data_IF_172273530225
#
_entry.id   IF_172273530225
#
_cell.length_a   1.000
_cell.length_b   1.000
_cell.length_c   1.000
_cell.angle_alpha   90.00
_cell.angle_beta   90.00
_cell.angle_gamma   90.00
#
_symmetry.space_group_name_H-M   'P 1'
#
loop_
_entity.id
_entity.type
_entity.pdbx_description
1 polymer ?
#
# COMPACT_ATOMS: atom_id res chain seq x y z
N UNK A 1 31.65 -23.53 -23.17
CA UNK A 1 31.24 -22.13 -22.98
C UNK A 1 29.91 -21.77 -22.90
N UNK A 2 29.61 -20.99 -21.97
CA UNK A 2 27.82 -20.68 -21.43
C UNK A 2 27.61 -20.20 -22.47
N UNK A 3 26.23 -20.48 -23.09
CA UNK A 3 25.91 -19.43 -24.06
C UNK A 3 24.87 -17.48 -23.61
N UNK A 4 25.84 -17.19 -24.17
CA UNK A 4 25.20 -15.80 -23.76
C UNK A 4 23.78 -15.20 -24.09
N UNK A 5 23.88 -14.42 -23.09
CA UNK A 5 22.11 -14.05 -22.36
C UNK A 5 21.58 -13.10 -24.09
N UNK A 6 20.84 -14.01 -24.09
CA UNK A 6 19.49 -13.76 -25.16
C UNK A 6 19.23 -11.71 -25.18
N UNK A 7 19.08 -11.29 -25.69
CA UNK A 7 18.65 -10.06 -25.92
C UNK A 7 17.13 -9.60 -25.78
N UNK A 8 16.40 -10.92 -25.93
CA UNK A 8 15.05 -11.30 -25.42
C UNK A 8 14.78 -11.13 -23.95
N UNK A 9 15.95 -12.51 -23.50
CA UNK A 9 15.35 -12.37 -22.11
C UNK A 9 16.32 -11.72 -21.34
N UNK A 10 17.20 -10.65 -21.44
CA UNK A 10 17.33 -9.47 -21.11
C UNK A 10 16.09 -8.35 -20.85
N UNK A 11 15.46 -7.80 -21.77
CA UNK A 11 14.24 -7.60 -21.97
C UNK A 11 13.45 -8.20 -21.53
N UNK A 12 12.88 -9.38 -21.29
CA UNK A 12 11.86 -10.26 -20.35
C UNK A 12 12.24 -9.36 -18.77
N UNK A 13 13.19 -9.54 -18.42
CA UNK A 13 14.19 -9.32 -17.26
C UNK A 13 13.27 -7.70 -16.43
N UNK A 14 13.74 -7.06 -17.49
CA UNK A 14 13.40 -5.48 -17.99
C UNK A 14 12.15 -5.18 -17.67
N UNK A 15 11.11 -6.07 -18.54
CA UNK A 15 9.71 -5.71 -17.95
C UNK A 15 9.48 -6.37 -16.87
N UNK A 16 9.79 -7.80 -16.17
CA UNK A 16 9.63 -8.26 -14.85
C UNK A 16 9.79 -7.24 -13.64
N UNK A 17 11.42 -6.65 -13.60
CA UNK A 17 11.50 -5.25 -13.27
C UNK A 17 10.81 -4.57 -12.88
N UNK A 18 10.29 -3.82 -14.24
CA UNK A 18 9.36 -2.80 -14.36
C UNK A 18 7.87 -3.26 -12.75
N UNK A 19 6.90 -4.04 -13.54
CA UNK A 19 6.11 -4.02 -13.21
C UNK A 19 6.73 -4.66 -11.57
N UNK A 20 7.65 -5.69 -11.21
CA UNK A 20 7.65 -5.16 -9.65
C UNK A 20 8.01 -3.99 -8.82
N UNK A 21 8.94 -3.35 -9.82
CA UNK A 21 8.79 -1.70 -9.31
C UNK A 21 7.38 -1.06 -9.40
N UNK A 22 6.86 -1.41 -10.21
CA UNK A 22 5.48 -0.09 -10.44
C UNK A 22 4.65 -0.93 -9.42
N UNK A 23 4.33 -2.25 -8.70
CA UNK A 23 3.59 -3.14 -7.79
C UNK A 23 4.28 -2.56 -6.43
N UNK A 24 5.40 -2.55 -6.39
CA UNK A 24 6.36 -1.88 -4.73
C UNK A 24 5.83 -0.44 -4.65
N UNK A 25 5.74 0.60 -6.02
CA UNK A 25 5.54 2.15 -5.58
C UNK A 25 3.85 2.02 -5.34
N UNK A 26 2.89 1.02 -6.18
CA UNK A 26 1.25 0.91 -6.00
C UNK A 26 1.18 0.83 -4.32
N UNK A 27 1.49 -0.29 -3.85
CA UNK A 27 1.35 -0.50 -2.29
C UNK A 27 1.86 0.56 -1.52
N UNK A 28 2.95 0.92 -1.62
CA UNK A 28 3.45 2.03 -0.74
C UNK A 28 2.53 3.13 -0.96
N UNK A 29 2.09 3.80 -2.15
CA UNK A 29 1.32 4.60 -1.91
C UNK A 29 0.05 4.62 -1.54
N UNK A 30 -0.99 3.56 -1.68
CA UNK A 30 -1.81 2.74 -0.78
C UNK A 30 -2.00 3.06 0.38
N UNK A 31 -0.96 2.47 0.84
CA UNK A 31 -0.15 2.37 2.74
C UNK A 31 -0.42 4.11 2.94
N UNK A 32 0.63 5.00 2.51
CA UNK A 32 0.31 6.26 2.48
C UNK A 32 -1.13 7.07 2.67
N UNK A 33 -1.76 6.27 1.90
CA UNK A 33 -3.19 6.84 1.57
C UNK A 33 -4.49 6.32 2.62
N UNK A 34 -4.25 4.98 2.63
CA UNK A 34 -4.77 4.72 4.02
C UNK A 34 -4.13 4.87 5.49
N UNK A 35 -2.91 5.59 5.72
CA UNK A 35 -2.95 6.27 6.99
C UNK A 35 -3.27 7.33 6.65
N UNK A 36 -3.04 8.11 5.94
CA UNK A 36 -4.00 9.80 5.93
C UNK A 36 -5.49 9.38 6.32
N UNK A 37 -6.10 8.31 5.38
CA UNK A 37 -7.16 8.11 5.99
C UNK A 37 -7.56 7.70 7.41
N UNK A 38 -7.06 6.82 8.14
CA UNK A 38 -6.92 6.61 9.50
C UNK A 38 -6.74 7.69 9.95
N UNK A 39 -6.18 8.48 9.71
CA UNK A 39 -5.36 10.03 10.59
C UNK A 39 -6.50 10.94 10.73
N UNK A 40 -7.01 10.91 9.30
CA UNK A 40 -8.66 11.68 9.20
C UNK A 40 -9.72 11.47 10.05
N UNK A 41 -9.93 9.69 9.97
CA UNK A 41 -11.10 9.00 10.33
C UNK A 41 -10.83 9.45 12.31
N UNK A 42 -9.72 9.27 12.61
CA UNK A 42 -9.17 9.87 13.84
C UNK A 42 -9.41 11.06 14.57
N UNK A 43 -8.81 11.83 13.83
CA UNK A 43 -9.36 13.50 14.07
C UNK A 43 -11.12 13.97 13.81
N UNK A 44 -11.84 13.19 12.89
CA UNK A 44 -13.23 13.07 12.56
C UNK A 44 -13.72 12.74 13.97
N UNK A 45 -13.09 11.35 14.65
CA UNK A 45 -13.91 10.69 15.36
C UNK A 45 -13.75 11.44 17.08
N UNK A 46 -12.46 12.50 16.87
CA UNK A 46 -12.31 12.84 18.28
C UNK A 46 -12.77 14.56 18.12
N UNK A 47 -12.95 15.08 17.02
CA UNK A 47 -13.83 16.32 16.66
C UNK A 47 -15.71 15.98 17.02
N UNK A 48 -16.12 14.97 16.75
CA UNK A 48 -18.00 14.57 17.00
C UNK A 48 -17.42 14.05 18.87
N UNK A 49 -16.69 13.74 18.94
CA UNK A 49 -16.49 13.29 20.60
C UNK A 49 -16.45 14.56 21.39
N UNK A 50 -15.64 15.64 20.97
CA UNK A 50 -15.68 17.21 21.48
C UNK A 50 -16.89 17.34 21.33
N UNK A 51 -17.70 17.48 20.24
CA UNK A 51 -19.06 17.95 19.70
C UNK A 51 -20.15 17.75 20.51
N UNK A 52 -19.91 16.62 21.25
CA UNK A 52 -20.95 15.32 21.80
C UNK A 52 -20.75 16.15 23.52
N UNK A 53 -19.66 15.85 23.86
CA UNK A 53 -19.07 16.26 25.34
C UNK A 53 -19.47 17.61 25.64
N UNK A 54 -18.99 18.91 24.74
CA UNK A 54 -19.30 20.17 24.99
C UNK A 54 -20.68 20.66 25.53
N UNK A 55 -21.92 20.32 24.96
CA UNK A 55 -23.22 20.51 25.18
C UNK A 55 -23.76 20.25 26.23
N UNK A 56 -23.02 18.60 26.52
CA UNK A 56 -23.07 17.93 27.38
C UNK A 56 -22.93 18.29 28.81
N UNK A 57 -21.64 18.74 29.14
CA UNK A 57 -21.19 20.05 29.55
C UNK A 57 -21.55 21.32 30.21
N UNK A 58 -22.26 21.85 29.17
CA UNK A 58 -22.27 22.86 28.87
C UNK A 58 -24.47 22.78 29.74
N UNK A 59 -24.64 22.38 29.14
CA UNK A 59 -26.13 21.67 30.05
C UNK A 59 -26.12 21.48 31.47
N UNK A 60 -25.04 20.58 31.65
CA UNK A 60 -25.15 20.10 33.23
C UNK A 60 -24.75 21.22 34.05
N UNK A 61 -23.91 22.70 33.04
CA UNK A 61 -23.63 23.63 34.33
C UNK A 61 -25.37 24.59 35.02
N UNK A 62 -26.54 23.85 34.04
CA UNK A 62 -27.33 24.73 34.28
C UNK A 62 -28.50 24.14 34.95
N UNK A 63 -28.32 22.74 35.80
CA UNK A 63 -29.56 22.05 36.34
C UNK A 63 -30.43 22.56 37.36
N UNK A 64 -31.67 23.03 36.56
CA UNK A 64 -32.74 22.72 37.02
C UNK A 64 -34.03 21.77 36.81
N UNK A 65 -33.75 21.63 35.01
CA UNK A 65 -35.25 20.82 34.96
C UNK A 65 -35.06 19.15 34.51
N UNK A 66 -35.97 18.46 34.54
CA UNK A 66 -36.10 17.22 34.02
C UNK A 66 -35.68 17.09 32.69
N UNK A 67 -35.95 18.15 31.67
CA UNK A 67 -35.95 17.39 30.18
C UNK A 67 -34.30 18.03 30.17
N UNK A 68 -33.63 18.46 30.65
CA UNK A 68 -31.97 18.74 30.93
C UNK A 68 -31.16 17.09 30.55
N UNK A 69 -32.04 16.50 31.68
CA UNK A 69 -31.50 15.29 31.49
C UNK A 69 -31.82 14.31 30.43
N UNK A 70 -32.45 14.47 29.45
CA UNK A 70 -33.17 13.92 28.46
C UNK A 70 -32.52 14.19 27.18
N UNK A 71 -32.28 15.35 27.48
CA UNK A 71 -31.13 16.23 26.06
C UNK A 71 -29.83 15.79 26.68
N UNK A 72 -29.33 15.65 27.47
CA UNK A 72 -27.96 15.39 27.84
C UNK A 72 -27.79 13.40 27.15
N UNK A 73 -28.86 12.87 27.69
CA UNK A 73 -28.98 11.30 27.58
C UNK A 73 -28.54 11.07 25.78
N UNK A 74 -29.63 12.25 24.89
CA UNK A 74 -29.81 12.40 23.64
C UNK A 74 -28.15 12.57 22.94
N UNK A 75 -27.77 13.43 23.54
CA UNK A 75 -26.51 13.66 22.74
C UNK A 75 -25.49 13.04 23.23
N UNK A 76 -25.44 12.31 24.66
CA UNK A 76 -24.43 11.39 24.90
C UNK A 76 -24.95 9.68 24.09
N UNK A 77 -25.93 9.42 23.80
CA UNK A 77 -26.31 8.42 22.88
C UNK A 77 -25.71 8.34 21.74
N UNK A 78 -25.73 9.35 20.81
CA UNK A 78 -25.27 10.03 19.15
C UNK A 78 -24.00 9.63 19.59
N UNK A 79 -23.07 10.04 20.74
CA UNK A 79 -21.44 10.46 20.91
C UNK A 79 -21.16 8.82 20.71
N UNK A 80 -21.84 8.26 21.65
CA UNK A 80 -21.71 6.75 21.61
C UNK A 80 -21.50 5.94 20.33
N UNK A 81 -22.83 6.30 19.29
CA UNK A 81 -22.93 5.42 17.92
C UNK A 81 -21.95 6.16 17.06
N UNK A 82 -21.36 7.35 17.21
CA UNK A 82 -20.24 7.83 16.36
C UNK A 82 -19.17 7.16 16.84
N UNK A 83 -19.09 6.75 18.18
CA UNK A 83 -18.09 6.43 18.51
C UNK A 83 -17.63 4.66 17.85
N UNK A 84 -18.49 4.21 17.60
CA UNK A 84 -18.76 2.67 17.50
C UNK A 84 -18.58 2.78 15.90
N UNK A 85 -19.55 3.67 15.22
CA UNK A 85 -18.93 3.63 14.25
C UNK A 85 -17.78 4.00 13.35
N UNK A 86 -17.03 5.01 14.17
CA UNK A 86 -15.45 5.19 13.42
C UNK A 86 -14.24 4.41 13.90
N UNK A 87 -14.91 3.75 15.13
CA UNK A 87 -14.02 2.44 15.73
C UNK A 87 -13.97 1.23 14.45
N UNK A 88 -15.19 0.98 13.98
CA UNK A 88 -15.18 -0.27 13.13
C UNK A 88 -15.02 -0.01 11.67
N UNK A 89 -14.90 1.52 11.42
CA UNK A 89 -13.77 2.09 10.12
C UNK A 89 -12.39 1.96 10.06
N UNK A 90 -11.89 2.35 11.16
CA UNK A 90 -10.60 2.58 11.51
C UNK A 90 -10.11 0.79 11.71
N UNK A 91 -11.03 -0.06 12.35
CA UNK A 91 -10.35 -1.73 12.72
C UNK A 91 -10.33 -2.34 11.38
N UNK A 92 -11.17 -2.05 10.28
CA UNK A 92 -11.63 -2.76 8.99
C UNK A 92 -10.35 -1.82 8.21
N UNK A 93 -9.63 -0.93 8.56
CA UNK A 93 -8.91 0.14 7.40
C UNK A 93 -7.38 -0.64 8.22
N UNK A 94 -7.38 -0.58 9.58
CA UNK A 94 -6.17 -1.23 9.79
C UNK A 94 -5.89 -2.61 9.57
N UNK A 95 -6.59 -3.73 9.36
CA UNK A 95 -6.47 -5.02 9.09
C UNK A 95 -6.15 -5.01 7.57
N UNK A 96 -6.70 -4.29 6.66
CA UNK A 96 -5.89 -4.16 5.16
C UNK A 96 -4.50 -3.24 4.96
N UNK A 97 -4.40 -2.15 5.91
CA UNK A 97 -3.22 -1.13 6.36
C UNK A 97 -2.24 -2.54 6.73
N UNK A 98 -2.31 -3.27 7.65
CA UNK A 98 -1.09 -4.53 8.23
C UNK A 98 -1.12 -5.38 6.71
N UNK A 99 -1.97 -5.86 6.09
CA UNK A 99 -2.02 -6.70 5.49
C UNK A 99 -0.95 -6.77 3.50
N UNK A 100 -0.85 -5.20 3.58
CA UNK A 100 0.07 -4.44 2.88
C UNK A 100 1.99 -4.54 2.95
N UNK A 101 2.08 -5.12 4.58
CA UNK A 101 3.61 -4.60 4.69
C UNK A 101 4.28 -6.42 4.84
N UNK A 102 4.04 -7.09 4.42
CA UNK A 102 4.31 -8.52 4.43
C UNK A 102 4.31 -8.20 2.81
N UNK A 103 3.66 -7.64 1.64
CA UNK A 103 3.44 -7.55 0.45
C UNK A 103 4.66 -6.54 -0.50
N UNK A 104 5.13 -5.19 0.65
CA UNK A 104 5.88 -4.44 0.20
C UNK A 104 7.08 -4.68 0.55
N UNK A 105 7.10 -5.57 1.67
CA UNK A 105 8.69 -6.37 1.78
C UNK A 105 8.83 -7.46 0.48
N UNK A 106 7.74 -8.16 0.45
CA UNK A 106 8.23 -9.43 -0.50
C UNK A 106 8.90 -8.78 -2.09
N UNK A 107 8.11 -7.74 -2.23
CA UNK A 107 8.51 -7.01 -3.74
C UNK A 107 9.92 -6.24 -3.61
N UNK A 108 9.98 -5.69 -2.37
CA UNK A 108 11.55 -4.99 -2.41
C UNK A 108 12.59 -6.41 -2.50
N UNK A 109 12.14 -7.62 -1.61
CA UNK A 109 13.02 -8.38 -1.59
C UNK A 109 13.37 -9.01 -3.27
N UNK A 110 12.32 -9.52 -4.09
CA UNK A 110 12.61 -9.77 -5.21
C UNK A 110 12.96 -8.70 -6.03
N UNK A 111 13.04 -7.10 -5.28
CA UNK A 111 13.77 -6.47 -6.49
C UNK A 111 14.86 -6.33 -6.29
N UNK A 112 15.61 -6.71 -5.15
CA UNK A 112 16.67 -6.89 -4.97
C UNK A 112 17.27 -8.20 -5.80
N UNK A 113 17.29 -9.49 -5.56
CA UNK A 113 17.40 -10.51 -6.37
C UNK A 113 17.00 -10.06 -7.84
N UNK A 114 16.65 -9.02 -8.42
CA UNK A 114 16.49 -8.88 -9.77
C UNK A 114 17.55 -8.34 -10.20
N UNK A 115 17.62 -6.88 -9.33
CA UNK A 115 18.78 -6.30 -9.14
C UNK A 115 19.87 -6.97 -9.53
N UNK A 116 20.35 -8.22 -8.45
CA UNK A 116 21.61 -8.84 -8.73
C UNK A 116 21.56 -9.69 -9.97
N UNK A 117 20.58 -10.02 -10.30
CA UNK A 117 20.76 -11.17 -11.38
C UNK A 117 20.93 -9.82 -13.17
N UNK A 118 20.80 -8.79 -13.00
CA UNK A 118 20.57 -8.19 -14.10
C UNK A 118 22.19 -7.46 -13.48
N UNK A 119 22.61 -6.70 -12.96
CA UNK A 119 24.45 -6.69 -12.80
C UNK A 119 24.98 -8.06 -13.02
N UNK A 120 24.82 -9.73 -12.72
CA UNK A 120 24.98 -10.73 -12.60
C UNK A 120 25.11 -10.76 -14.41
N UNK A 121 24.47 -10.70 -15.31
CA UNK A 121 24.07 -10.78 -16.47
C UNK A 121 25.16 -10.15 -17.50
N UNK A 122 25.54 -8.67 -16.68
CA UNK A 122 26.19 -7.78 -17.05
C UNK A 122 27.60 -8.30 -17.03
N UNK A 123 28.28 -8.71 -16.33
CA UNK A 123 29.19 -9.56 -15.73
C UNK A 123 29.87 -10.72 -16.93
N UNK A 124 28.62 -11.10 -17.76
CA UNK A 124 28.63 -12.44 -18.06
C UNK A 124 28.84 -13.74 -17.14
N UNK A 125 28.87 -14.16 -16.40
CA UNK A 125 29.13 -14.95 -15.70
C UNK A 125 27.73 -16.16 -15.55
N UNK A 126 26.51 -15.29 -15.97
CA UNK A 126 25.43 -16.52 -15.86
C UNK A 126 25.16 -16.81 -17.39
N UNK A 127 24.44 -18.05 -17.11
CA UNK A 127 23.70 -18.71 -18.63
C UNK A 127 22.57 -18.59 -19.48
N UNK A 128 22.38 -18.24 -20.53
CA UNK A 128 20.69 -18.19 -20.87
C UNK A 128 19.85 -19.00 -19.89
N UNK A 129 20.16 -20.42 -19.60
CA UNK A 129 19.48 -21.65 -19.09
C UNK A 129 18.82 -21.00 -17.59
N UNK A 130 20.12 -20.66 -17.10
CA UNK A 130 19.63 -19.57 -15.62
C UNK A 130 19.34 -18.56 -15.59
N UNK A 131 19.54 -18.03 -16.47
CA UNK A 131 18.57 -16.39 -16.27
C UNK A 131 16.88 -17.18 -16.33
N UNK A 132 16.81 -17.85 -17.84
CA UNK A 132 15.27 -18.07 -18.02
C UNK A 132 14.84 -18.68 -17.04
N UNK A 133 15.60 -19.72 -16.64
CA UNK A 133 14.54 -20.61 -15.34
C UNK A 133 14.60 -19.22 -14.21
N UNK A 134 15.25 -18.58 -14.02
CA UNK A 134 15.21 -17.23 -13.13
C UNK A 134 13.73 -16.11 -13.64
N UNK A 135 13.86 -16.01 -14.41
CA UNK A 135 12.32 -15.14 -15.24
C UNK A 135 11.02 -15.64 -14.56
N UNK A 136 11.29 -17.07 -15.07
CA UNK A 136 10.18 -18.40 -14.45
C UNK A 136 9.80 -18.04 -13.26
N UNK A 137 10.90 -18.20 -12.16
CA UNK A 137 10.72 -18.23 -10.84
C UNK A 137 9.97 -16.94 -10.54
N UNK A 138 10.50 -15.74 -10.87
CA UNK A 138 9.98 -14.43 -10.70
C UNK A 138 8.39 -14.28 -10.97
N UNK A 139 8.21 -14.62 -12.63
CA UNK A 139 6.87 -14.59 -12.51
C UNK A 139 6.04 -15.34 -12.01
N UNK A 140 6.33 -16.43 -11.59
CA UNK A 140 5.68 -16.54 -9.75
C UNK A 140 5.43 -16.06 -8.86
N UNK A 141 7.02 -15.77 -8.31
CA UNK A 141 6.72 -15.38 -7.16
C UNK A 141 5.56 -13.74 -7.57
N UNK A 142 6.25 -13.01 -8.63
CA UNK A 142 5.03 -11.49 -8.69
C UNK A 142 3.83 -12.21 -8.84
N UNK A 143 3.39 -13.48 -9.63
CA UNK A 143 1.80 -13.84 -9.76
C UNK A 143 0.95 -14.13 -8.28
N UNK A 144 2.07 -14.65 -7.10
CA UNK A 144 2.07 -15.34 -5.88
C UNK A 144 1.94 -13.85 -4.71
N UNK A 145 2.22 -12.85 -5.49
CA UNK A 145 2.67 -11.43 -4.51
C UNK A 145 1.17 -11.10 -4.55
N UNK A 146 0.87 -10.93 -5.94
CA UNK A 146 -0.27 -10.26 -6.90
C UNK A 146 -2.19 -10.92 -6.49
N UNK A 147 -1.62 -12.11 -6.25
CA UNK A 147 -3.03 -12.88 -5.95
C UNK A 147 -3.24 -12.22 -4.21
N UNK A 148 -2.57 -11.86 -3.35
CA UNK A 148 -3.25 -11.89 -2.12
C UNK A 148 -4.01 -10.69 -2.08
N UNK A 149 -3.64 -9.22 -2.76
CA UNK A 149 -4.46 -8.03 -2.68
C UNK A 149 -6.16 -7.89 -3.68
N UNK A 150 -5.79 -8.77 -4.39
CA UNK A 150 -7.33 -8.63 -5.46
C UNK A 150 -8.72 -8.57 -4.40
N UNK A 151 -8.61 -9.14 -3.84
CA UNK A 151 -9.94 -8.97 -2.36
C UNK A 151 -10.51 -8.47 -1.88
N UNK A 152 -8.87 -7.37 -1.70
CA UNK A 152 -9.41 -6.46 -0.28
C UNK A 152 -8.98 -4.73 -1.30
N UNK A 153 -8.39 -5.06 -2.01
CA UNK A 153 -8.10 -3.36 -2.96
C UNK A 153 -9.24 -3.73 -3.56
N UNK A 154 -9.86 -1.79 -3.51
CA UNK A 154 -10.45 -1.28 -4.63
C UNK A 154 -9.39 -0.31 -5.46
N UNK A 155 -9.63 -1.00 -7.17
CA UNK A 155 -8.42 -0.54 -8.02
C UNK A 155 -9.08 1.00 -7.66
N UNK A 156 -7.82 1.79 -7.52
CA UNK A 156 -7.41 2.99 -8.05
C UNK A 156 -6.61 3.57 -8.86
N UNK A 157 -7.19 4.13 -10.15
CA UNK A 157 -6.75 3.73 -11.32
C UNK A 157 -5.79 4.74 -11.17
N UNK A 158 -6.12 5.94 -10.67
CA UNK A 158 -5.09 6.90 -10.14
C UNK A 158 -3.87 7.03 -9.56
N UNK A 159 -3.77 6.09 -8.73
CA UNK A 159 -2.30 5.48 -8.01
C UNK A 159 -1.65 4.42 -8.56
N UNK A 160 -2.36 3.94 -9.61
CA UNK A 160 -1.98 2.70 -10.80
C UNK A 160 -1.58 3.48 -11.94
N UNK A 161 -1.87 4.65 -12.49
CA UNK A 161 -1.24 5.49 -13.03
C UNK A 161 0.86 6.37 -12.68
N UNK A 162 0.04 6.81 -11.86
CA UNK A 162 1.29 7.19 -10.77
C UNK A 162 2.10 6.43 -10.51
N UNK A 163 2.38 5.25 -9.61
CA UNK A 163 3.41 4.32 -9.70
C UNK A 163 3.90 3.97 -11.23
N UNK A 164 3.20 3.77 -12.53
CA UNK A 164 3.66 3.36 -13.60
C UNK A 164 4.80 4.20 -14.24
N UNK A 165 4.31 5.64 -13.68
CA UNK A 165 5.16 6.62 -14.55
C UNK A 165 6.43 6.53 -13.94
N UNK A 166 6.27 6.93 -12.15
CA UNK A 166 7.46 6.36 -11.51
C UNK A 166 8.84 5.89 -11.35
N UNK A 167 8.02 4.38 -11.74
CA UNK A 167 8.74 3.20 -12.02
C UNK A 167 9.54 3.10 -13.26
N UNK A 168 9.07 3.94 -13.85
CA UNK A 168 9.41 4.41 -15.43
C UNK A 168 10.67 4.75 -15.88
N UNK A 169 10.45 5.84 -14.65
CA UNK A 169 11.55 6.74 -14.44
C UNK A 169 12.87 6.31 -13.99
N UNK A 170 12.43 5.60 -12.66
CA UNK A 170 13.70 4.97 -11.90
C UNK A 170 14.40 4.06 -12.95
N UNK A 171 13.68 3.26 -13.80
CA UNK A 171 13.95 1.90 -13.98
C UNK A 171 15.02 2.38 -15.32
N UNK A 172 14.37 3.77 -16.23
CA UNK A 172 14.85 4.38 -17.04
C UNK A 172 16.48 5.15 -16.82
N UNK A 173 16.69 5.33 -15.82
CA UNK A 173 17.82 6.33 -15.17
C UNK A 173 18.74 5.07 -14.96
N UNK A 174 18.05 3.50 -14.25
CA UNK A 174 19.14 3.02 -13.75
C UNK A 174 19.86 2.40 -15.07
N UNK A 175 19.14 1.92 -16.22
CA UNK A 175 19.35 1.57 -17.53
C UNK A 175 20.28 1.90 -18.32
N UNK A 176 20.33 3.55 -17.91
CA UNK A 176 20.96 4.29 -18.97
C UNK A 176 22.39 5.05 -18.24
N UNK A 177 22.32 4.53 -17.08
CA UNK A 177 23.60 5.06 -16.44
C UNK A 177 24.87 3.72 -16.64
N UNK A 178 23.93 2.39 -16.41
CA UNK A 178 24.66 1.05 -16.76
C UNK A 178 25.06 0.84 -18.11
N UNK A 179 24.47 1.65 -19.44
CA UNK A 179 24.44 1.44 -20.72
C UNK A 179 25.60 2.66 -21.09
N UNK A 180 26.04 3.87 -20.21
CA UNK A 180 27.32 4.49 -20.56
C UNK A 180 28.49 4.24 -19.79
#
# INVERSE_FOLDING_TARGET
MKQPVTLHTKQAIVDEWFDLKRFERYYRLLKRRYRRYTIALQIAGALAAFLAVFPALALAQKFDELQDFLDIVEVAGIAILLALYFVDKISKLSTKYDLLDPVISGCSSLNAEIKELWDTIQTTEVSEQEASAWCTRLTRSVNMLLTIPDKFITEDDRLRDESSREALSELEYYIQRETT
#
